data_IF_888751065815
#
_entry.id   IF_888751065815
#
_cell.length_a   1.000
_cell.length_b   1.000
_cell.length_c   1.000
_cell.angle_alpha   90.00
_cell.angle_beta   90.00
_cell.angle_gamma   90.00
#
_symmetry.space_group_name_H-M   'P 1'
#
loop_
_entity.id
_entity.type
_entity.pdbx_description
1 polymer ?
#
# COMPACT_ATOMS: atom_id res chain seq x y z
N UNK A 1 5.18 17.67 25.10
CA UNK A 1 5.66 16.90 24.08
C UNK A 1 6.19 15.20 24.08
N UNK A 2 5.34 14.53 24.00
CA UNK A 2 5.77 13.01 23.37
C UNK A 2 4.90 13.22 22.53
N UNK A 3 6.29 12.89 21.31
CA UNK A 3 6.26 12.52 20.03
C UNK A 3 6.51 10.76 20.06
N UNK A 4 5.30 10.30 20.23
CA UNK A 4 5.38 8.99 20.38
C UNK A 4 4.13 8.76 19.09
N UNK A 5 4.26 9.09 17.89
CA UNK A 5 3.55 8.58 17.00
C UNK A 5 3.86 6.85 16.23
N UNK A 6 3.23 6.22 17.21
CA UNK A 6 3.54 4.80 16.97
C UNK A 6 2.88 4.65 15.81
N UNK A 7 3.74 3.83 15.14
CA UNK A 7 3.19 3.24 13.88
C UNK A 7 1.84 2.00 14.05
N UNK A 8 0.55 2.67 13.84
CA UNK A 8 -0.48 1.94 13.82
C UNK A 8 -0.44 0.75 13.06
N UNK A 9 0.01 -0.45 12.63
CA UNK A 9 -0.63 -1.58 11.90
C UNK A 9 -1.70 -2.47 12.04
N UNK A 10 -2.89 -1.47 12.07
CA UNK A 10 -4.53 -1.79 12.35
C UNK A 10 -4.72 -2.44 11.33
N UNK A 11 -5.32 -3.89 11.68
CA UNK A 11 -6.57 -4.32 10.54
C UNK A 11 -7.51 -3.26 10.79
N UNK A 12 -7.24 -2.94 9.08
CA UNK A 12 -8.81 -2.00 9.07
C UNK A 12 -9.90 -3.16 8.59
N UNK A 13 -11.08 -2.80 8.64
CA UNK A 13 -12.59 -3.48 8.28
C UNK A 13 -12.64 -2.83 6.86
N UNK A 14 -13.88 -3.63 5.86
CA UNK A 14 -14.45 -2.85 4.49
C UNK A 14 -14.92 -1.67 5.02
N UNK A 15 -15.95 -1.85 5.72
CA UNK A 15 -16.47 -0.08 6.22
C UNK A 15 -15.34 0.89 5.97
N UNK A 16 -14.04 0.70 6.59
CA UNK A 16 -13.80 2.19 7.23
C UNK A 16 -12.43 1.81 6.21
N UNK A 17 -12.51 0.63 5.71
CA UNK A 17 -11.60 1.66 3.78
C UNK A 17 -12.58 2.26 2.90
N UNK A 18 -13.96 1.63 2.80
CA UNK A 18 -14.78 1.91 2.27
C UNK A 18 -14.78 3.60 2.40
N UNK A 19 -14.68 4.39 3.61
CA UNK A 19 -15.17 5.63 4.40
C UNK A 19 -13.91 6.36 4.04
N UNK A 20 -12.44 5.48 3.74
CA UNK A 20 -11.08 6.16 3.47
C UNK A 20 -10.88 6.67 1.79
N UNK A 21 -11.71 5.61 1.01
CA UNK A 21 -11.80 5.89 -0.41
C UNK A 21 -12.83 6.72 -0.43
N UNK A 22 -14.16 7.22 0.27
CA UNK A 22 -14.60 8.20 -0.09
C UNK A 22 -14.39 9.72 -0.24
N UNK A 23 -13.32 9.65 0.93
CA UNK A 23 -12.37 11.03 1.15
C UNK A 23 -11.21 11.23 0.62
N UNK A 24 -10.87 9.89 -0.72
CA UNK A 24 -9.69 10.29 -1.07
C UNK A 24 -8.32 10.37 -0.23
N UNK A 25 -8.59 10.24 1.17
CA UNK A 25 -7.37 10.07 2.00
C UNK A 25 -6.82 8.43 2.27
N UNK A 26 -6.58 7.74 1.33
CA UNK A 26 -5.65 6.34 0.98
C UNK A 26 -5.12 6.44 -0.09
N UNK A 27 -4.05 6.00 0.09
CA UNK A 27 -3.00 5.25 -0.85
C UNK A 27 -3.18 3.72 -0.30
N UNK A 28 -3.39 3.40 -1.61
CA UNK A 28 -4.33 1.88 -1.60
C UNK A 28 -3.65 1.05 -2.47
N UNK A 29 -3.04 0.05 -2.06
CA UNK A 29 -1.92 -0.81 -2.86
C UNK A 29 -2.36 -2.08 -2.72
N UNK A 30 -2.71 -2.92 -3.78
CA UNK A 30 -2.69 -4.31 -4.43
C UNK A 30 -1.60 -5.40 -4.07
N UNK A 31 -1.06 -5.84 -2.89
CA UNK A 31 -0.10 -6.84 -3.52
C UNK A 31 -0.36 -8.48 -3.92
N UNK A 32 -0.93 -8.57 -4.69
CA UNK A 32 -1.79 -10.00 -5.33
C UNK A 32 -0.87 -9.73 -6.54
N UNK A 33 -0.81 -10.72 -7.41
CA UNK A 33 -0.17 -11.20 -8.55
C UNK A 33 -1.09 -10.52 -9.62
N UNK A 34 -0.81 -9.63 -10.99
CA UNK A 34 -1.00 -9.19 -11.84
C UNK A 34 -2.02 -10.52 -12.37
N UNK A 35 -1.81 -11.46 -12.35
CA UNK A 35 -2.84 -11.70 -12.92
C UNK A 35 -4.08 -12.56 -11.82
N UNK A 36 -4.18 -12.35 -10.84
CA UNK A 36 -5.02 -12.61 -9.98
C UNK A 36 -6.51 -11.28 -10.18
N UNK A 37 -5.43 -10.20 -10.43
CA UNK A 37 -5.86 -9.08 -10.86
C UNK A 37 -6.88 -8.86 -12.17
N UNK A 38 -6.19 -9.66 -12.97
CA UNK A 38 -7.11 -9.89 -14.43
C UNK A 38 -8.06 -11.11 -14.40
N UNK A 39 -8.15 -11.87 -13.38
CA UNK A 39 -8.91 -12.54 -13.12
C UNK A 39 -9.89 -12.49 -11.89
N UNK A 40 -9.96 -11.26 -11.38
CA UNK A 40 -11.04 -10.97 -10.41
C UNK A 40 -11.26 -9.84 -10.34
N UNK A 41 -10.37 -9.13 -10.75
CA UNK A 41 -10.77 -7.37 -10.65
C UNK A 41 -9.92 -7.24 -9.43
N UNK A 42 -9.62 -5.71 -9.65
CA UNK A 42 -9.20 -4.70 -8.59
C UNK A 42 -9.93 -3.92 -8.16
N UNK A 43 -9.99 -3.02 -6.76
CA UNK A 43 -10.52 -2.41 -5.98
C UNK A 43 -10.23 -1.17 -6.62
N UNK A 44 -11.28 -0.23 -7.24
CA UNK A 44 -11.07 0.55 -8.10
C UNK A 44 -10.34 2.19 -7.23
N UNK A 45 -8.86 2.44 -7.87
CA UNK A 45 -8.24 3.38 -7.27
C UNK A 45 -6.79 2.77 -6.52
N UNK A 46 -6.86 1.22 -6.37
CA UNK A 46 -5.60 0.84 -6.19
C UNK A 46 -4.85 0.69 -7.24
N UNK A 47 -3.72 0.72 -6.39
CA UNK A 47 -2.13 0.10 -6.97
C UNK A 47 -1.93 -0.84 -7.07
N UNK A 48 -1.12 -1.43 -8.33
CA UNK A 48 -0.64 -2.94 -7.76
C UNK A 48 0.79 -2.78 -7.31
N UNK A 49 1.00 -3.31 -6.56
CA UNK A 49 2.78 -3.82 -6.74
C UNK A 49 2.83 -5.30 -6.07
N UNK A 50 3.08 -5.82 -6.75
CA UNK A 50 3.31 -7.76 -6.39
C UNK A 50 4.20 -7.32 -4.90
N UNK A 51 3.79 -8.41 -3.99
CA UNK A 51 4.46 -8.61 -3.00
C UNK A 51 6.19 -9.18 -3.23
N UNK A 52 6.20 -9.45 -4.38
CA UNK A 52 7.80 -9.93 -4.70
C UNK A 52 8.76 -8.84 -5.07
N UNK A 53 7.97 -8.32 -5.50
CA UNK A 53 8.49 -6.19 -6.51
C UNK A 53 8.72 -5.49 -5.32
N UNK A 54 7.72 -5.34 -4.18
CA UNK A 54 7.97 -4.42 -3.13
C UNK A 54 9.28 -3.69 -2.70
N UNK A 55 10.03 -4.77 -2.55
CA UNK A 55 11.67 -4.16 -1.89
C UNK A 55 12.28 -3.55 -3.02
N UNK A 56 12.33 -3.94 -4.64
CA UNK A 56 12.47 -3.28 -4.95
C UNK A 56 11.94 -1.75 -5.57
N UNK A 57 10.52 -1.76 -5.54
CA UNK A 57 9.43 -0.76 -6.05
C UNK A 57 9.94 0.67 -4.47
N UNK A 58 10.05 -0.06 -3.20
CA UNK A 58 10.29 1.25 -2.50
C UNK A 58 11.68 1.60 -2.53
N UNK A 59 12.58 1.23 -3.40
CA UNK A 59 14.11 1.85 -3.56
C UNK A 59 14.46 2.85 -5.31
N UNK A 60 12.97 2.49 -6.04
CA UNK A 60 12.70 3.45 -7.18
C UNK A 60 12.71 4.54 -7.00
N UNK A 61 13.49 5.85 -7.46
CA UNK A 61 13.30 7.24 -7.42
C UNK A 61 11.24 7.34 -8.16
N UNK A 62 10.84 8.48 -7.69
CA UNK A 62 9.62 9.09 -7.97
C UNK A 62 8.97 8.83 -9.71
N UNK A 63 9.97 9.19 -10.25
CA UNK A 63 10.05 9.22 -11.88
C UNK A 63 9.94 7.81 -12.41
N UNK A 64 11.37 6.62 -11.79
CA UNK A 64 11.11 5.36 -11.77
C UNK A 64 9.89 4.57 -11.86
N UNK A 65 9.34 4.99 -10.31
CA UNK A 65 8.38 4.18 -10.03
C UNK A 65 6.95 4.74 -10.48
N UNK A 66 6.80 6.56 -11.10
CA UNK A 66 5.84 6.43 -11.42
C UNK A 66 5.83 5.45 -13.32
N UNK A 67 7.05 5.34 -14.02
CA UNK A 67 6.91 5.08 -15.39
C UNK A 67 6.76 3.83 -15.16
N UNK A 68 7.47 2.45 -14.17
CA UNK A 68 7.00 1.27 -13.83
C UNK A 68 5.47 0.66 -12.99
N UNK A 69 4.66 1.36 -12.61
CA UNK A 69 3.60 1.38 -12.10
C UNK A 69 2.43 2.30 -12.06
N UNK A 70 2.96 3.46 -12.88
CA UNK A 70 1.91 4.07 -13.27
C UNK A 70 1.22 5.12 -12.52
N UNK A 71 1.70 5.24 -11.09
CA UNK A 71 1.59 6.40 -9.87
C UNK A 71 3.02 6.72 -8.77
N UNK A 72 2.62 7.78 -8.12
CA UNK A 72 3.24 8.38 -7.26
C UNK A 72 3.94 7.25 -5.97
N UNK A 73 5.07 7.03 -6.04
CA UNK A 73 5.58 6.06 -4.37
C UNK A 73 4.96 7.08 -3.07
N UNK A 74 4.42 6.47 -2.47
CA UNK A 74 3.94 6.97 -1.42
C UNK A 74 5.23 8.25 -0.56
N UNK A 75 4.65 9.10 0.52
CA UNK A 75 5.59 9.97 0.90
C UNK A 75 5.82 9.04 2.40
N UNK A 76 6.88 9.03 3.32
CA UNK A 76 7.28 8.72 4.57
C UNK A 76 6.28 9.75 5.54
N UNK A 77 5.60 10.82 4.80
CA UNK A 77 4.86 11.47 5.93
C UNK A 77 3.23 11.25 4.97
N UNK A 78 2.81 10.44 4.33
CA UNK A 78 1.53 10.65 3.58
C UNK A 78 0.71 9.41 4.88
N UNK A 79 -0.12 9.52 5.29
CA UNK A 79 -1.45 9.23 6.16
C UNK A 79 -1.68 7.63 5.43
N UNK A 80 -2.08 7.06 6.10
CA UNK A 80 -3.40 6.26 5.57
C UNK A 80 -2.60 5.08 4.23
N UNK A 81 -1.44 4.66 4.72
CA UNK A 81 -0.99 3.39 3.42
C UNK A 81 -1.19 2.26 3.86
N UNK A 82 -2.32 1.91 2.94
CA UNK A 82 -3.19 0.49 3.00
C UNK A 82 -2.70 -0.34 2.46
N UNK A 83 -2.26 -1.67 2.50
CA UNK A 83 -1.99 -2.92 1.97
C UNK A 83 -2.99 -3.84 2.21
N UNK A 84 -3.47 -4.65 0.76
CA UNK A 84 -4.22 -5.54 0.85
C UNK A 84 -4.24 -6.69 -0.29
N UNK A 85 -4.52 -7.82 -0.27
CA UNK A 85 -4.25 -9.04 -0.83
C UNK A 85 -5.13 -9.71 -0.70
N UNK A 86 -5.88 -10.95 -1.20
CA UNK A 86 -7.10 -11.75 -0.96
C UNK A 86 -6.84 -12.78 0.52
N UNK A 87 -6.10 -12.96 1.25
CA UNK A 87 -6.41 -13.71 2.77
C UNK A 87 -5.06 -12.76 3.53
N UNK A 88 -5.06 -11.76 3.27
CA UNK A 88 -4.16 -11.05 4.96
C UNK A 88 -2.64 -11.19 4.74
N UNK A 89 -1.90 -12.53 4.60
CA UNK A 89 -0.73 -13.11 4.69
C UNK A 89 0.39 -12.26 3.95
N UNK A 90 0.02 -11.77 2.61
CA UNK A 90 1.09 -10.62 1.55
C UNK A 90 0.96 -9.43 2.42
N UNK A 91 -0.41 -8.80 2.28
CA UNK A 91 -0.39 -6.98 2.65
C UNK A 91 -0.06 -7.23 4.09
N UNK A 92 -0.18 -8.36 5.41
CA UNK A 92 1.09 -8.30 6.61
C UNK A 92 2.90 -8.36 6.67
N UNK A 93 2.98 -8.62 5.70
CA UNK A 93 4.07 -9.21 5.07
C UNK A 93 4.68 -6.94 4.03
N UNK A 94 3.92 -6.68 3.87
CA UNK A 94 3.98 -5.47 3.05
C UNK A 94 3.86 -4.78 3.70
N UNK A 95 3.22 -4.47 5.31
CA UNK A 95 3.68 -3.68 6.16
C UNK A 95 4.69 -4.06 7.10
N UNK A 96 5.61 -4.77 7.03
CA UNK A 96 7.04 -5.02 7.04
C UNK A 96 7.97 -4.40 6.57
N UNK A 97 7.85 -4.82 5.02
CA UNK A 97 9.01 -4.44 4.30
C UNK A 97 8.86 -2.75 4.21
N UNK A 98 7.81 -1.78 4.16
CA UNK A 98 8.14 -0.64 4.35
C UNK A 98 8.21 0.20 5.07
N UNK A 99 7.65 -0.86 6.63
CA UNK A 99 8.53 -0.46 7.85
C UNK A 99 10.34 -0.46 8.00
N UNK A 100 10.77 -1.62 7.06
CA UNK A 100 11.96 -1.47 7.16
C UNK A 100 12.72 -0.14 6.35
N UNK A 101 11.66 0.19 5.35
CA UNK A 101 12.44 1.55 4.50
C UNK A 101 11.97 2.61 5.25
N UNK A 102 11.37 2.55 6.26
CA UNK A 102 11.33 3.89 7.26
C UNK A 102 9.60 4.47 7.08
N UNK A 103 8.81 3.93 6.48
CA UNK A 103 7.31 4.67 6.21
C UNK A 103 7.07 4.44 7.47
N UNK A 104 5.97 4.77 7.85
CA UNK A 104 5.07 5.07 9.48
C UNK A 104 3.93 5.44 9.51
#
# INVERSE_FOLDING_TARGET
>A
FSKYTELVSEEINAQELQRLLGIDEVKLFDVRTPKEIQEIGKIEGSMNIPIDQMKEAFQLDEKEFGEKYGATIPKKTDKNIVFYCGSGKRSRRAIDYVKEFGYR
#
